data_IF_866978334969
#
_entry.id   IF_866978334969
#
_cell.length_a   1.000
_cell.length_b   1.000
_cell.length_c   1.000
_cell.angle_alpha   90.00
_cell.angle_beta   90.00
_cell.angle_gamma   90.00
#
_symmetry.space_group_name_H-M   'P 1'
#
loop_
_entity.id
_entity.type
_entity.pdbx_description
1 polymer ?
#
# COMPACT_ATOMS: atom_id res chain seq x y z
N UNK A 1 24.82 -0.52 15.85
CA UNK A 1 23.79 -0.62 14.75
C UNK A 1 23.04 -1.20 14.63
N UNK A 2 21.92 -2.62 14.46
CA UNK A 2 21.78 -3.27 13.61
C UNK A 2 21.22 -2.93 12.76
N UNK A 3 21.29 -2.57 11.31
CA UNK A 3 20.85 -2.36 10.21
C UNK A 3 20.16 -3.73 10.11
N UNK A 4 18.96 -3.46 10.39
CA UNK A 4 18.42 -4.82 9.10
C UNK A 4 17.95 -4.22 8.20
N UNK A 5 17.65 -5.08 7.28
CA UNK A 5 17.75 -5.37 5.84
C UNK A 5 16.39 -4.83 5.65
N UNK A 6 16.11 -3.60 4.60
CA UNK A 6 15.24 -3.12 4.26
C UNK A 6 14.03 -3.87 3.70
N UNK A 7 14.28 -5.09 3.85
CA UNK A 7 12.90 -6.23 2.84
C UNK A 7 12.83 -7.03 4.11
N UNK A 8 13.48 -7.02 5.12
CA UNK A 8 13.48 -8.46 6.21
C UNK A 8 12.08 -7.95 7.25
N UNK A 9 11.29 -8.10 7.78
CA UNK A 9 10.22 -7.99 9.13
C UNK A 9 11.07 -8.48 10.05
N UNK A 10 11.23 -7.12 11.08
CA UNK A 10 12.07 -7.12 12.10
C UNK A 10 11.55 -7.61 13.25
N UNK A 11 10.14 -7.99 13.69
CA UNK A 11 9.80 -9.84 14.25
C UNK A 11 10.25 -10.76 14.11
N UNK A 12 10.07 -10.86 12.91
CA UNK A 12 10.03 -12.70 12.54
C UNK A 12 11.27 -12.79 11.68
N UNK A 13 11.97 -11.72 11.38
CA UNK A 13 13.43 -11.76 10.54
C UNK A 13 13.51 -12.89 9.05
N UNK A 14 12.12 -12.79 8.70
CA UNK A 14 11.75 -12.89 7.10
C UNK A 14 11.40 -12.09 6.21
N UNK A 15 11.95 -11.95 4.71
CA UNK A 15 11.75 -11.03 4.12
C UNK A 15 10.16 -11.19 3.71
N UNK A 16 9.91 -9.75 3.45
CA UNK A 16 8.94 -9.67 2.56
C UNK A 16 8.66 -10.23 1.38
N UNK A 17 7.30 -10.78 1.09
CA UNK A 17 6.39 -10.91 -0.06
C UNK A 17 5.36 -10.43 -0.91
N UNK A 18 4.91 -10.48 -1.42
CA UNK A 18 3.27 -10.03 -2.16
C UNK A 18 2.90 -10.63 -2.14
N UNK A 19 2.43 -12.24 -1.87
CA UNK A 19 1.89 -13.35 -1.40
C UNK A 19 0.94 -12.96 0.47
N UNK A 20 1.76 -13.91 1.24
CA UNK A 20 1.90 -14.48 2.45
C UNK A 20 2.34 -13.38 3.14
N UNK A 21 3.75 -12.38 3.28
CA UNK A 21 4.24 -11.71 4.20
C UNK A 21 4.35 -10.04 3.62
N UNK A 22 3.13 -9.63 2.77
CA UNK A 22 3.26 -8.33 2.72
C UNK A 22 3.09 -7.32 4.09
N UNK A 23 4.05 -6.26 3.35
CA UNK A 23 4.80 -5.45 4.65
C UNK A 23 3.32 -4.07 4.81
N UNK A 24 2.82 -4.61 5.96
CA UNK A 24 1.74 -3.42 6.55
C UNK A 24 2.37 -2.01 7.30
N UNK A 25 1.87 -0.79 7.13
CA UNK A 25 2.18 -0.13 8.00
C UNK A 25 1.23 0.52 8.99
N UNK A 26 1.75 -0.03 10.36
CA UNK A 26 1.08 0.78 11.24
C UNK A 26 1.01 2.56 11.20
N UNK A 27 -0.14 2.93 12.00
CA UNK A 27 -0.76 4.66 12.09
C UNK A 27 0.85 5.51 12.58
N UNK A 28 2.03 4.52 13.28
CA UNK A 28 2.89 5.17 13.31
C UNK A 28 4.09 5.23 12.94
N UNK A 29 3.89 4.94 11.15
CA UNK A 29 4.86 5.10 10.47
C UNK A 29 5.11 3.51 10.30
N UNK A 30 5.70 2.72 11.29
CA UNK A 30 6.38 1.27 11.11
C UNK A 30 5.83 0.46 10.66
N UNK A 31 7.04 -0.24 10.01
CA UNK A 31 5.78 -1.69 8.78
C UNK A 31 6.49 -2.99 9.27
N UNK A 32 5.73 -3.68 9.34
CA UNK A 32 5.68 -5.45 9.90
C UNK A 32 4.83 -6.35 8.69
N UNK A 33 5.40 -7.30 8.80
CA UNK A 33 4.68 -8.40 7.98
C UNK A 33 3.19 -8.59 8.37
N UNK A 34 2.83 -8.87 7.44
CA UNK A 34 0.48 -9.41 7.83
C UNK A 34 0.54 -10.11 8.81
N UNK A 35 1.15 -11.57 8.59
CA UNK A 35 0.80 -13.05 9.24
C UNK A 35 1.73 -12.11 10.74
N UNK A 36 2.80 -11.02 10.98
CA UNK A 36 3.27 -11.01 12.67
C UNK A 36 1.86 -9.99 13.38
N UNK A 37 1.74 -9.16 12.15
CA UNK A 37 0.41 -8.19 12.55
C UNK A 37 -1.11 -9.47 13.55
N UNK A 38 -1.14 -10.02 12.64
CA UNK A 38 -1.86 -11.19 12.80
C UNK A 38 -1.76 -12.28 14.30
N UNK A 39 -0.75 -11.96 14.40
CA UNK A 39 -0.28 -12.81 15.93
C UNK A 39 -0.22 -11.69 17.26
N UNK A 40 0.13 -10.71 17.28
CA UNK A 40 0.32 -9.33 17.74
C UNK A 40 -1.09 -8.69 18.04
N UNK A 41 -2.07 -8.28 17.37
CA UNK A 41 -3.12 -7.83 17.83
C UNK A 41 -3.78 -8.53 18.92
N UNK A 42 -4.97 -7.48 19.50
CA UNK A 42 -6.25 -7.78 20.29
C UNK A 42 -7.09 -8.00 19.51
N UNK A 43 -8.04 -8.52 19.77
CA UNK A 43 -9.42 -7.88 19.58
C UNK A 43 -9.79 -7.37 21.48
N UNK A 44 -10.82 -6.29 20.91
CA UNK A 44 -11.73 -5.66 22.19
C UNK A 44 -12.95 -5.22 21.63
N UNK A 45 -14.04 -6.39 21.88
CA UNK A 45 -15.57 -5.96 21.52
C UNK A 45 -14.93 -5.71 20.00
N UNK A 46 -15.34 -4.87 19.23
CA UNK A 46 -15.45 -4.56 17.41
C UNK A 46 -14.34 -4.12 17.07
N UNK A 47 -13.26 -3.84 17.78
CA UNK A 47 -11.71 -2.89 17.75
C UNK A 47 -10.55 -3.95 17.56
N UNK A 48 -10.03 -4.31 16.50
CA UNK A 48 -8.95 -4.57 16.58
C UNK A 48 -7.50 -3.71 17.25
N UNK A 49 -6.68 -4.07 18.22
CA UNK A 49 -5.38 -2.94 18.45
C UNK A 49 -4.38 -4.02 18.40
N UNK A 50 -3.70 -3.01 18.18
CA UNK A 50 -2.11 -3.75 17.88
C UNK A 50 -0.93 -2.60 18.49
N UNK A 51 -0.12 -2.72 19.48
CA UNK A 51 1.23 -1.77 19.82
C UNK A 51 2.68 -2.03 19.10
N UNK A 52 2.82 -0.99 18.96
CA UNK A 52 3.62 -1.39 17.81
C UNK A 52 5.42 -2.01 18.65
N UNK A 53 6.40 -2.65 18.01
CA UNK A 53 7.00 -3.59 18.69
C UNK A 53 8.07 -2.32 19.05
N UNK A 54 7.88 -0.86 17.84
CA UNK A 54 9.60 -0.52 17.98
C UNK A 54 8.87 0.62 18.54
N UNK A 55 7.97 1.46 18.56
CA UNK A 55 7.86 2.84 19.45
C UNK A 55 6.49 2.21 20.61
N UNK A 56 5.89 1.41 20.58
CA UNK A 56 4.76 1.29 21.59
C UNK A 56 3.30 2.35 21.40
N UNK A 57 3.22 2.42 20.21
CA UNK A 57 2.27 3.31 19.67
C UNK A 57 1.03 2.75 19.73
N UNK A 58 -0.39 2.32 19.30
CA UNK A 58 -1.51 2.09 19.31
C UNK A 58 -2.00 2.01 17.96
N UNK A 59 -2.02 1.19 17.19
CA UNK A 59 -2.91 1.42 15.95
C UNK A 59 -4.20 0.31 16.27
N UNK A 60 -5.00 0.89 15.88
CA UNK A 60 -6.52 0.45 16.45
C UNK A 60 -7.25 0.52 15.21
N UNK A 61 -8.14 -0.67 14.55
CA UNK A 61 -8.77 -0.43 13.54
C UNK A 61 -10.00 -1.07 13.51
N UNK A 62 -11.92 -1.13 12.89
CA UNK A 62 -12.43 -1.65 13.28
C UNK A 62 -12.60 -2.97 12.48
N UNK A 63 -13.31 -3.94 13.67
CA UNK A 63 -13.25 -5.93 13.26
C UNK A 63 -14.29 -6.00 12.12
N UNK A 64 -14.26 -4.89 10.61
CA UNK A 64 -15.32 -5.28 9.79
C UNK A 64 -14.41 -6.02 8.82
N UNK A 65 -13.08 -5.99 8.97
CA UNK A 65 -11.80 -7.26 7.60
C UNK A 65 -11.08 -7.45 9.16
N UNK A 66 -10.25 -8.52 8.23
CA UNK A 66 -8.77 -8.97 8.80
C UNK A 66 -7.85 -7.81 9.31
N UNK A 67 -7.34 -7.85 10.79
CA UNK A 67 -6.23 -6.33 10.84
C UNK A 67 -5.51 -6.07 9.74
N UNK A 68 -4.40 -7.29 9.06
CA UNK A 68 -3.67 -6.77 8.40
C UNK A 68 -4.51 -6.25 7.10
N UNK A 69 -5.84 -6.49 6.41
CA UNK A 69 -6.58 -5.58 5.50
C UNK A 69 -6.95 -4.40 5.86
N UNK A 70 -6.87 -4.09 7.13
CA UNK A 70 -7.68 -2.76 7.41
C UNK A 70 -5.78 -1.94 7.40
N UNK A 71 -5.31 -2.28 7.39
CA UNK A 71 -3.50 -0.99 6.73
C UNK A 71 -2.68 -1.01 5.66
N UNK A 72 -2.37 0.22 5.67
CA UNK A 72 -1.78 0.39 4.05
C UNK A 72 -0.50 -0.39 4.03
N UNK A 73 -0.81 -0.40 2.91
CA UNK A 73 1.03 -1.33 2.36
C UNK A 73 1.93 -0.74 2.03
N UNK A 74 2.91 -1.08 2.61
CA UNK A 74 4.29 0.10 2.39
C UNK A 74 4.91 -0.26 1.15
N UNK A 75 4.53 0.86 -0.09
CA UNK A 75 4.67 0.56 -1.24
C UNK A 75 5.36 0.80 -1.53
N UNK A 76 7.05 1.63 -1.09
CA UNK A 76 8.66 1.39 -0.79
C UNK A 76 8.84 0.17 -1.10
N UNK A 77 8.82 -0.89 -0.14
CA UNK A 77 9.22 -2.18 0.19
C UNK A 77 8.18 -2.99 -1.00
N UNK A 78 7.21 -2.77 -1.22
CA UNK A 78 6.31 -3.40 -2.59
C UNK A 78 6.73 -3.63 -3.38
N UNK A 79 7.43 -2.31 -3.59
CA UNK A 79 7.62 -2.08 -5.33
C UNK A 79 9.35 -2.54 -5.36
N UNK A 80 9.94 -2.89 -4.67
CA UNK A 80 10.99 -3.75 -3.91
C UNK A 80 11.21 -5.23 -4.23
N UNK A 81 9.97 -5.98 -3.72
CA UNK A 81 10.13 -6.89 -3.81
C UNK A 81 10.17 -7.76 -5.15
N UNK A 82 11.19 -8.87 -5.43
CA UNK A 82 11.49 -9.52 -6.62
C UNK A 82 10.60 -10.25 -6.34
N UNK A 83 9.50 -10.29 -8.06
CA UNK A 83 8.72 -11.41 -8.32
C UNK A 83 9.75 -12.67 -8.67
N UNK A 84 10.47 -13.36 -7.65
CA UNK A 84 11.47 -15.07 -8.17
C UNK A 84 10.48 -15.94 -8.97
N UNK A 85 10.45 -15.24 -10.47
CA UNK A 85 10.02 -16.08 -11.52
C UNK A 85 10.15 -17.10 -11.03
N UNK A 86 9.27 -18.23 -10.53
CA UNK A 86 9.41 -19.69 -10.20
C UNK A 86 9.47 -19.99 -11.87
N UNK A 87 11.19 -20.14 -12.34
CA UNK A 87 11.15 -20.95 -13.86
C UNK A 87 11.09 -22.33 -13.00
N UNK A 88 9.91 -22.70 -13.05
CA UNK A 88 9.68 -24.71 -12.95
C UNK A 88 10.78 -24.73 -13.86
N UNK A 89 11.74 -25.67 -13.63
CA UNK A 89 13.03 -26.15 -14.23
C UNK A 89 12.24 -27.38 -14.53
N UNK A 90 11.75 -27.45 -15.83
CA UNK A 90 11.02 -28.37 -16.95
C UNK A 90 12.71 -28.91 -17.48
N UNK A 91 13.05 -30.13 -17.27
CA UNK A 91 14.57 -30.37 -18.23
C UNK A 91 14.17 -30.50 -19.62
N UNK A 92 15.73 -29.49 -20.21
CA UNK A 92 15.82 -29.17 -21.06
C UNK A 92 15.33 -29.69 -22.53
N UNK A 93 14.84 -29.08 -23.56
CA UNK A 93 15.17 -29.51 -25.04
C UNK A 93 14.97 -28.59 -25.96
N UNK A 94 16.17 -28.09 -26.72
CA UNK A 94 15.95 -27.47 -28.09
C UNK A 94 15.07 -26.97 -28.44
N UNK A 95 14.24 -25.89 -28.99
CA UNK A 95 13.29 -25.28 -30.14
C UNK A 95 13.53 -24.09 -30.06
N UNK A 96 14.38 -23.57 -31.21
CA UNK A 96 14.50 -22.55 -31.87
C UNK A 96 13.38 -22.38 -32.53
N UNK A 97 12.91 -20.87 -32.16
CA UNK A 97 11.55 -20.67 -32.88
C UNK A 97 11.72 -18.61 -32.72
N UNK A 98 12.08 -18.37 -33.94
CA UNK A 98 12.04 -16.20 -34.06
C UNK A 98 11.37 -15.30 -33.39
N UNK A 99 12.43 -14.99 -32.82
CA UNK A 99 12.23 -13.22 -32.67
C UNK A 99 11.40 -12.65 -33.66
N UNK A 100 10.29 -11.84 -32.33
CA UNK A 100 9.73 -11.04 -33.29
C UNK A 100 9.47 -9.73 -32.39
N UNK A 101 10.94 -9.01 -32.51
CA UNK A 101 10.66 -7.60 -32.04
C UNK A 101 9.73 -6.44 -32.84
N UNK A 102 9.33 -5.95 -31.78
CA UNK A 102 8.91 -4.27 -31.90
C UNK A 102 7.91 -3.94 -31.79
N UNK A 103 7.43 -3.18 -30.53
CA UNK A 103 6.77 -1.78 -30.76
C UNK A 103 7.31 -1.30 -29.75
N UNK A 104 8.72 0.00 -30.15
CA UNK A 104 8.65 1.31 -29.76
C UNK A 104 7.59 2.11 -29.79
N UNK A 105 7.59 3.12 -29.36
CA UNK A 105 6.58 3.83 -29.35
C UNK A 105 7.04 5.29 -28.21
N UNK A 106 8.13 6.42 -28.99
CA UNK A 106 8.31 7.24 -28.44
C UNK A 106 7.03 8.36 -27.84
N UNK A 107 8.01 8.60 -26.50
CA UNK A 107 7.35 10.05 -26.33
C UNK A 107 7.22 11.27 -27.67
N UNK A 108 6.37 11.59 -27.34
CA UNK A 108 5.95 13.45 -27.76
C UNK A 108 6.03 14.11 -26.78
N UNK A 109 7.23 14.93 -26.11
CA UNK A 109 7.11 16.47 -26.17
C UNK A 109 6.55 17.19 -26.19
N UNK A 110 5.83 17.89 -25.60
CA UNK A 110 4.76 19.19 -25.66
C UNK A 110 5.27 19.90 -24.61
N UNK A 111 6.06 21.44 -24.30
CA UNK A 111 5.97 22.84 -23.55
C UNK A 111 4.67 23.51 -24.04
N UNK A 112 4.12 24.45 -23.34
CA UNK A 112 3.60 25.64 -23.56
C UNK A 112 2.52 25.58 -22.26
N UNK A 113 2.62 26.67 -21.45
CA UNK A 113 2.47 27.70 -20.81
C UNK A 113 1.53 28.64 -21.55
N UNK A 114 0.78 28.77 -20.29
CA UNK A 114 -0.12 30.54 -20.75
C UNK A 114 -1.46 30.24 -20.90
N UNK A 115 -2.97 30.55 -20.02
CA UNK A 115 -3.85 31.73 -20.93
C UNK A 115 -4.91 32.03 -19.94
N UNK A 116 -6.20 32.82 -19.66
CA UNK A 116 -7.13 32.59 -18.84
C UNK A 116 -8.40 32.86 -19.82
N UNK A 117 -9.62 32.70 -18.82
CA UNK A 117 -10.74 33.08 -19.49
C UNK A 117 -11.86 31.80 -19.55
N UNK A 118 -12.74 32.01 -18.15
CA UNK A 118 -13.86 33.13 -18.12
C UNK A 118 -15.03 32.66 -19.49
N UNK A 119 -15.99 31.99 -18.90
CA UNK A 119 -17.23 32.15 -19.43
C UNK A 119 -18.37 30.55 -19.25
N UNK A 120 -18.94 30.63 -17.39
CA UNK A 120 -19.91 30.62 -17.01
C UNK A 120 -21.33 29.92 -17.03
N UNK A 121 -21.36 29.22 -16.39
CA UNK A 121 -22.24 29.23 -15.22
C UNK A 121 -23.61 28.62 -15.56
N UNK A 122 -24.21 28.07 -14.26
CA UNK A 122 -25.89 28.05 -14.54
C UNK A 122 -25.83 26.87 -13.99
N UNK A 123 -26.95 26.44 -13.02
CA UNK A 123 -27.31 26.94 -11.52
C UNK A 123 -27.84 25.68 -10.78
N UNK A 124 -27.44 25.58 -9.34
CA UNK A 124 -27.85 26.25 -8.18
C UNK A 124 -29.15 25.81 -7.76
N UNK A 125 -28.14 25.34 -6.08
CA UNK A 125 -29.50 25.36 -5.27
C UNK A 125 -28.71 25.39 -3.36
N UNK A 126 -28.72 26.95 -3.08
CA UNK A 126 -28.04 27.70 -2.26
C UNK A 126 -29.56 27.18 -1.01
N UNK A 127 -29.46 27.06 -0.11
CA UNK A 127 -30.48 27.43 0.88
C UNK A 127 -29.60 26.86 2.35
N UNK A 128 -29.04 27.45 3.13
CA UNK A 128 -29.24 28.37 4.21
C UNK A 128 -29.66 27.92 5.79
N UNK A 129 -28.09 27.31 6.12
CA UNK A 129 -28.47 27.37 7.65
C UNK A 129 -28.94 28.76 8.06
N UNK A 130 -29.90 28.96 9.02
CA UNK A 130 -29.63 29.95 10.18
C UNK A 130 -29.75 28.87 11.66
N UNK A 131 -28.64 29.93 12.22
CA UNK A 131 -28.94 29.90 14.17
C UNK A 131 -30.15 30.71 14.27
N UNK A 132 -30.50 29.80 15.25
CA UNK A 132 -31.68 30.61 16.06
C UNK A 132 -31.95 29.68 17.32
N UNK A 133 -32.37 30.66 18.83
CA UNK A 133 -31.79 30.07 20.08
C UNK A 133 -33.85 29.27 20.28
N UNK A 134 -33.33 28.52 21.13
CA UNK A 134 -34.30 29.11 22.40
C UNK A 134 -34.62 27.85 24.02
N UNK A 135 -34.40 28.30 24.80
CA UNK A 135 -34.82 27.31 25.95
C UNK A 135 -34.03 26.77 27.14
#
# INVERSE_FOLDING_TARGET
MVVHEEKECVVCFNEYSRSDRVPRVLHCGHTFCAPCLEQLYQLKGFIYCVSCPLCRWFTCTRASLALPGALWVNMEIWDNIVEERVILSAPMEDLSYTETQLIQSSLPVSKQSGGKTLLQRMFGCVTQQPDMDAC
#
